data_IF_827149831456
#
_entry.id   IF_827149831456
#
_cell.length_a   1.000
_cell.length_b   1.000
_cell.length_c   1.000
_cell.angle_alpha   90.00
_cell.angle_beta   90.00
_cell.angle_gamma   90.00
#
_symmetry.space_group_name_H-M   'P 1'
#
loop_
_entity.id
_entity.type
_entity.pdbx_description
1 polymer ?
#
# COMPACT_ATOMS: atom_id res chain seq x y z
N UNK A 1 7.73 2.00 -1.98
CA UNK A 1 7.60 2.52 -3.47
C UNK A 1 6.05 2.52 -3.76
N UNK A 2 5.57 1.49 -3.63
CA UNK A 2 4.19 1.70 -4.14
C UNK A 2 2.88 2.86 -3.34
N UNK A 3 3.58 2.73 -1.86
CA UNK A 3 2.54 3.84 -1.20
C UNK A 3 3.09 5.03 -1.44
N UNK A 4 4.46 5.32 -1.97
CA UNK A 4 4.40 6.51 -2.16
C UNK A 4 4.27 6.90 -3.69
N UNK A 5 4.08 6.29 -5.06
CA UNK A 5 3.45 6.73 -6.08
C UNK A 5 2.07 6.81 -6.00
N UNK A 6 1.12 5.80 -4.90
CA UNK A 6 -0.30 6.00 -4.55
C UNK A 6 -0.22 7.70 -4.28
N UNK A 7 0.38 7.34 -3.03
CA UNK A 7 0.57 9.00 -2.11
C UNK A 7 0.37 10.20 -3.13
N UNK A 8 1.31 10.27 -3.79
CA UNK A 8 1.72 10.83 -4.41
C UNK A 8 0.87 11.08 -5.84
N UNK A 9 0.53 10.46 -6.58
CA UNK A 9 0.10 10.80 -8.12
C UNK A 9 -1.72 10.41 -7.75
N UNK A 10 -1.96 9.75 -6.97
CA UNK A 10 -3.52 9.78 -6.86
C UNK A 10 -3.97 10.28 -5.30
N UNK A 11 -3.40 11.04 -4.53
CA UNK A 11 -3.71 11.60 -3.30
C UNK A 11 -5.38 12.59 -3.40
N UNK A 12 -5.47 12.69 -4.50
CA UNK A 12 -7.17 13.14 -4.54
C UNK A 12 -7.84 12.34 -4.41
N UNK A 13 -8.08 10.82 -4.52
CA UNK A 13 -9.32 9.97 -4.88
C UNK A 13 -8.51 8.09 -3.70
N UNK A 14 -6.98 8.71 -3.63
CA UNK A 14 -6.84 7.62 -2.25
C UNK A 14 -5.93 7.57 -1.69
N UNK A 15 -5.66 7.10 -0.64
CA UNK A 15 -4.99 6.76 0.51
C UNK A 15 -4.32 5.70 0.52
N UNK A 16 -2.74 5.07 0.51
CA UNK A 16 -2.36 3.91 0.35
C UNK A 16 -1.40 3.84 1.87
N UNK A 17 -1.47 2.44 1.93
CA UNK A 17 -0.63 2.30 2.88
C UNK A 17 -0.21 0.94 2.85
N UNK A 18 1.42 0.66 3.18
CA UNK A 18 1.86 -0.78 2.80
C UNK A 18 2.64 -1.27 4.26
N UNK A 19 2.49 -2.57 4.12
CA UNK A 19 3.28 -3.37 4.95
C UNK A 19 3.72 -4.74 4.51
N UNK A 20 4.76 -5.40 5.16
CA UNK A 20 5.01 -6.59 4.91
C UNK A 20 5.07 -7.60 5.92
N UNK A 21 5.40 -9.00 5.58
CA UNK A 21 5.13 -10.06 6.78
C UNK A 21 6.64 -9.87 7.44
N UNK A 22 7.77 -9.17 7.37
CA UNK A 22 8.68 -8.89 8.36
C UNK A 22 9.07 -7.48 8.53
N UNK A 23 9.64 -6.59 9.47
CA UNK A 23 10.27 -5.03 9.23
C UNK A 23 11.39 -5.07 8.70
N UNK A 24 11.61 -4.42 7.85
CA UNK A 24 12.99 -4.19 7.55
C UNK A 24 13.47 -2.72 7.05
N UNK A 25 14.88 -2.40 7.29
CA UNK A 25 14.63 -0.99 6.69
C UNK A 25 14.54 -0.56 5.43
N UNK A 26 14.05 0.44 5.39
CA UNK A 26 14.02 1.50 3.57
C UNK A 26 15.10 0.75 3.11
N UNK A 27 15.16 0.57 1.59
CA UNK A 27 15.85 0.28 1.09
C UNK A 27 16.57 1.02 0.14
N UNK A 28 18.07 1.72 0.51
CA UNK A 28 18.30 3.52 -0.22
C UNK A 28 18.31 3.51 -1.70
N UNK A 29 17.97 1.78 -2.11
CA UNK A 29 18.16 1.94 -3.74
C UNK A 29 16.46 2.57 -4.11
N UNK A 30 15.61 2.02 -3.31
CA UNK A 30 14.58 2.46 -3.25
C UNK A 30 13.89 3.77 -3.19
N UNK A 31 15.00 4.53 -2.11
CA UNK A 31 14.95 6.04 -1.84
C UNK A 31 15.29 6.76 -3.17
N UNK A 32 16.38 6.60 -3.36
CA UNK A 32 17.24 6.87 -4.57
C UNK A 32 16.27 7.04 -6.03
N UNK A 33 16.11 5.92 -6.46
CA UNK A 33 14.75 5.46 -7.74
C UNK A 33 13.95 6.46 -7.67
N UNK A 34 13.02 6.41 -6.23
CA UNK A 34 11.94 7.40 -6.12
C UNK A 34 11.65 8.99 -6.10
N UNK A 35 13.46 8.93 -5.37
CA UNK A 35 13.63 10.26 -5.74
C UNK A 35 13.87 10.87 -6.83
N UNK A 36 14.46 10.30 -8.16
CA UNK A 36 15.02 10.68 -9.40
C UNK A 36 13.36 11.18 -10.16
N UNK A 37 12.00 10.23 -9.81
CA UNK A 37 11.04 11.03 -10.21
C UNK A 37 10.09 12.02 -9.62
N UNK A 38 11.01 12.40 -8.49
CA UNK A 38 10.01 13.80 -7.50
C UNK A 38 9.32 13.03 -6.28
N UNK A 39 9.70 12.13 -5.88
CA UNK A 39 8.70 11.41 -4.90
C UNK A 39 9.43 10.89 -4.26
N UNK A 40 9.74 11.67 -2.69
CA UNK A 40 10.68 11.08 -1.32
C UNK A 40 9.96 10.44 -0.97
N UNK A 41 10.61 8.95 -0.55
CA UNK A 41 9.86 8.22 0.28
C UNK A 41 10.95 7.97 1.81
N UNK A 42 12.06 8.56 1.80
CA UNK A 42 12.88 8.42 2.91
C UNK A 42 12.16 8.96 4.47
N UNK A 43 10.88 9.46 4.39
CA UNK A 43 10.06 9.68 5.77
C UNK A 43 8.90 8.08 6.09
N UNK A 44 8.86 7.54 4.88
CA UNK A 44 8.23 5.93 5.09
C UNK A 44 8.90 5.08 5.74
N UNK A 45 8.34 3.81 6.80
CA UNK A 45 8.54 3.24 7.49
C UNK A 45 7.44 1.87 7.23
N UNK A 46 8.75 0.50 7.37
CA UNK A 46 8.44 -0.83 7.02
C UNK A 46 7.73 -0.99 8.54
N UNK A 47 6.54 -1.84 8.07
CA UNK A 47 5.21 -1.75 9.21
C UNK A 47 4.84 -3.36 9.26
N UNK A 48 4.34 -4.57 9.80
CA UNK A 48 3.75 -5.12 9.63
C UNK A 48 2.37 -5.41 9.59
N UNK A 49 2.19 -6.18 8.76
CA UNK A 49 0.82 -6.57 8.09
C UNK A 49 -0.02 -6.67 9.45
N UNK A 50 0.01 -7.55 10.86
CA UNK A 50 -0.34 -8.01 11.64
C UNK A 50 -1.08 -6.36 12.42
N UNK A 51 -0.29 -5.06 12.34
CA UNK A 51 -0.91 -3.76 13.17
C UNK A 51 -1.85 -3.04 11.98
N UNK A 52 -2.54 -3.53 10.94
CA UNK A 52 -3.36 -3.49 9.64
C UNK A 52 -4.97 -4.20 10.20
N UNK A 53 -4.53 -5.69 10.57
CA UNK A 53 -5.70 -6.23 10.66
C UNK A 53 -6.87 -5.82 11.25
N UNK A 54 -7.05 -4.59 11.83
CA UNK A 54 -8.23 -3.75 12.47
C UNK A 54 -8.52 -2.97 11.52
N UNK A 55 -8.24 -2.70 10.75
CA UNK A 55 -8.42 -1.34 9.91
C UNK A 55 -9.20 -2.28 8.37
N UNK A 56 -9.96 -1.15 7.73
CA UNK A 56 -10.82 -1.77 6.67
C UNK A 56 -9.79 -0.83 5.62
N UNK A 57 -10.02 -1.48 4.14
CA UNK A 57 -9.37 -1.33 3.21
C UNK A 57 -10.20 -1.31 2.18
N UNK A 58 -10.99 -0.65 0.95
CA UNK A 58 -11.49 -0.73 -0.56
C UNK A 58 -11.10 -1.69 -1.22
N UNK A 59 -9.48 -1.28 -0.95
CA UNK A 59 -8.42 -2.52 -2.01
C UNK A 59 -7.27 -2.72 -1.41
N UNK A 60 -7.10 -4.10 -1.76
CA UNK A 60 -5.91 -4.62 -0.83
C UNK A 60 -4.99 -5.52 -1.89
N UNK A 61 -3.57 -4.77 -2.26
CA UNK A 61 -2.47 -5.35 -3.51
C UNK A 61 -1.70 -5.97 -2.71
N UNK A 62 -1.12 -7.24 -3.04
CA UNK A 62 -0.33 -7.77 -2.30
C UNK A 62 0.73 -7.51 -3.58
N UNK A 63 1.92 -7.44 -3.30
CA UNK A 63 2.90 -7.19 -4.25
C UNK A 63 4.18 -8.57 -3.91
N UNK A 64 4.33 -9.74 -4.29
CA UNK A 64 5.33 -10.49 -4.25
C UNK A 64 6.17 -10.59 -5.83
N UNK A 65 7.17 -10.79 -5.47
CA UNK A 65 8.05 -11.12 -6.14
C UNK A 65 8.47 -12.36 -7.18
N UNK A 66 8.51 -12.90 -8.04
CA UNK A 66 9.24 -14.67 -8.44
C UNK A 66 9.39 -15.28 -7.50
N UNK A 67 10.60 -15.00 -6.14
CA UNK A 67 11.04 -15.40 -5.42
C UNK A 67 10.16 -15.54 -3.84
N UNK A 68 9.36 -14.70 -4.14
CA UNK A 68 8.92 -14.36 -2.49
C UNK A 68 7.71 -15.45 -2.21
N UNK A 69 8.10 -16.91 -1.61
CA UNK A 69 7.31 -17.52 -1.06
C UNK A 69 7.35 -17.41 0.33
N UNK A 70 6.63 -16.21 0.49
CA UNK A 70 6.04 -15.95 1.64
C UNK A 70 4.34 -16.03 1.98
N UNK A 71 3.57 -16.92 2.62
CA UNK A 71 2.57 -16.82 2.32
C UNK A 71 1.36 -15.45 2.37
N UNK A 72 1.22 -14.52 2.08
CA UNK A 72 0.07 -13.75 2.51
C UNK A 72 -0.90 -14.22 2.27
N UNK A 73 -1.78 -14.55 3.44
CA UNK A 73 -3.18 -14.99 2.77
C UNK A 73 -3.68 -13.51 2.66
N UNK A 74 -4.04 -13.59 1.64
CA UNK A 74 -5.32 -12.85 0.99
C UNK A 74 -6.14 -12.03 2.27
N UNK A 75 -5.82 -11.30 2.42
CA UNK A 75 -6.78 -10.18 3.48
C UNK A 75 -7.87 -9.69 2.59
N UNK A 76 -8.94 -10.88 2.52
CA UNK A 76 -10.64 -9.73 2.07
C UNK A 76 -10.98 -9.25 2.89
N UNK A 77 -10.92 -7.75 2.78
CA UNK A 77 -11.63 -6.42 3.23
C UNK A 77 -12.84 -6.66 2.40
N UNK A 78 -13.89 -6.58 3.34
CA UNK A 78 -15.59 -6.55 2.95
C UNK A 78 -15.32 -5.37 2.09
N UNK A 79 -15.98 -5.77 0.76
CA UNK A 79 -16.52 -4.42 0.20
C UNK A 79 -17.75 -4.83 0.72
N UNK A 80 -18.37 -3.14 1.27
CA UNK A 80 -19.71 -3.17 1.75
C UNK A 80 -20.69 -1.58 1.01
N UNK A 81 -20.39 -1.98 -0.51
CA UNK A 81 -21.22 -1.27 -1.06
C UNK A 81 -22.74 -0.96 -0.31
N UNK A 82 -23.52 -0.24 -0.30
CA UNK A 82 -24.18 0.57 -1.34
C UNK A 82 -24.31 2.14 -1.37
N UNK A 83 -24.89 3.02 -2.32
CA UNK A 83 -25.77 3.31 -2.97
C UNK A 83 -25.35 4.85 -3.20
N UNK A 84 -26.59 5.63 -3.85
CA UNK A 84 -27.71 5.20 -5.13
C UNK A 84 -27.87 6.47 -5.95
N UNK A 85 -28.32 5.80 -7.19
CA UNK A 85 -28.76 6.70 -8.43
C UNK A 85 -28.70 8.28 -8.03
N UNK A 86 -28.17 8.69 -8.37
CA UNK A 86 -28.60 10.38 -8.91
C UNK A 86 -29.81 11.02 -9.18
N UNK A 87 -30.77 11.36 -9.36
CA UNK A 87 -31.89 11.53 -9.98
C UNK A 87 -31.62 12.60 -11.20
N UNK A 88 -31.87 12.30 -12.45
CA UNK A 88 -32.30 13.39 -13.19
C UNK A 88 -33.39 14.18 -13.18
#
# INVERSE_FOLDING_TARGET
MAEGIVNHLYSHCCSAKSAGSKITPLDEKAILVMKEIGIDISQQKSKLVKEFLKEEFDYVITLCGENAQENLSLLFGKSQNPSPLAPT
#
